data_IF_530273814712
#
_entry.id   IF_530273814712
#
_cell.length_a   1.000
_cell.length_b   1.000
_cell.length_c   1.000
_cell.angle_alpha   90.00
_cell.angle_beta   90.00
_cell.angle_gamma   90.00
#
_symmetry.space_group_name_H-M   'P 1'
#
loop_
_entity.id
_entity.type
_entity.pdbx_description
1 polymer ?
#
# COMPACT_ATOMS: atom_id res chain seq x y z
N UNK A 1 -13.24 23.82 9.67
CA UNK A 1 -13.43 23.89 8.58
C UNK A 1 -12.70 22.51 7.88
N UNK A 2 -11.53 22.27 8.08
CA UNK A 2 -10.60 21.22 7.61
C UNK A 2 -11.14 19.65 7.68
N UNK A 3 -11.36 19.10 8.99
CA UNK A 3 -11.37 18.26 9.31
C UNK A 3 -13.19 17.86 8.70
N UNK A 4 -14.05 18.55 7.96
CA UNK A 4 -15.30 18.41 7.53
C UNK A 4 -15.21 18.03 6.16
N UNK A 5 -14.36 19.19 5.54
CA UNK A 5 -14.05 18.67 3.85
C UNK A 5 -13.71 17.16 3.97
N UNK A 6 -12.61 17.30 4.77
CA UNK A 6 -11.99 15.64 4.46
C UNK A 6 -13.09 14.91 4.71
N UNK A 7 -14.28 14.98 6.10
CA UNK A 7 -15.14 13.90 5.93
C UNK A 7 -16.09 13.81 5.00
N UNK A 8 -16.55 14.97 4.50
CA UNK A 8 -17.24 15.22 3.23
C UNK A 8 -16.65 14.14 2.02
N UNK A 9 -15.26 14.64 1.73
CA UNK A 9 -14.52 14.27 0.06
C UNK A 9 -14.50 12.47 0.53
N UNK A 10 -13.90 12.17 1.48
CA UNK A 10 -13.97 10.19 2.02
C UNK A 10 -15.40 9.85 2.00
N UNK A 11 -16.48 10.19 2.32
CA UNK A 11 -17.82 10.04 2.10
C UNK A 11 -18.23 10.03 0.37
N UNK A 12 -17.48 10.98 -0.66
CA UNK A 12 -17.57 11.05 -1.90
C UNK A 12 -16.56 10.30 -2.94
N UNK A 13 -15.50 9.77 -1.72
CA UNK A 13 -14.50 9.20 -2.53
C UNK A 13 -13.63 9.85 -3.07
N UNK A 14 -13.25 11.35 -2.85
CA UNK A 14 -12.59 12.29 -3.38
C UNK A 14 -11.19 12.23 -2.50
N UNK A 15 -11.15 11.72 -1.57
CA UNK A 15 -9.60 11.25 -0.92
C UNK A 15 -9.68 10.37 -0.04
N UNK A 16 -8.91 9.67 -0.11
CA UNK A 16 -8.92 8.48 0.43
C UNK A 16 -7.24 7.91 0.54
N UNK A 17 -6.81 7.14 1.42
CA UNK A 17 -5.75 6.35 1.01
C UNK A 17 -5.77 5.43 -0.13
N UNK A 18 -4.76 5.37 -1.07
CA UNK A 18 -5.25 4.52 -2.62
C UNK A 18 -3.63 3.60 -2.48
N UNK A 19 -3.94 2.03 -2.14
CA UNK A 19 -2.84 1.08 -2.83
C UNK A 19 -2.72 0.83 -4.12
N UNK A 20 -1.68 0.47 -4.85
CA UNK A 20 -1.47 -0.41 -5.47
C UNK A 20 -0.70 -1.50 -5.48
N UNK A 21 -0.83 -2.73 -5.96
CA UNK A 21 0.43 -3.73 -5.77
C UNK A 21 1.25 -3.34 -6.86
N UNK A 22 2.16 -3.88 -7.02
CA UNK A 22 3.42 -4.15 -7.84
C UNK A 22 4.13 -5.14 -7.84
N UNK A 23 4.33 -6.41 -8.84
CA UNK A 23 4.74 -7.75 -9.06
C UNK A 23 5.56 -7.62 -9.42
N UNK A 24 6.82 -8.70 -8.32
CA UNK A 24 7.61 -9.36 -8.94
C UNK A 24 8.17 -9.51 -10.52
N UNK A 25 6.81 -9.78 -11.30
CA UNK A 25 6.64 -10.07 -12.64
C UNK A 25 6.80 -8.92 -13.74
N UNK A 26 7.53 -8.94 -14.78
CA UNK A 26 7.40 -8.32 -15.64
C UNK A 26 6.39 -8.26 -16.65
N UNK A 27 5.70 -6.96 -17.35
CA UNK A 27 4.33 -7.33 -18.29
C UNK A 27 5.35 -7.10 -19.76
N UNK A 28 5.30 -8.29 -20.34
CA UNK A 28 6.65 -8.80 -21.54
C UNK A 28 5.64 -7.53 -22.92
N UNK A 29 4.39 -6.58 -22.66
CA UNK A 29 4.29 -5.18 -23.48
C UNK A 29 4.35 -4.07 -22.85
N UNK A 30 4.89 -4.04 -21.64
CA UNK A 30 4.79 -2.47 -20.90
C UNK A 30 6.22 -2.59 -20.85
N UNK A 31 7.30 -3.75 -20.93
CA UNK A 31 8.57 -3.81 -20.36
C UNK A 31 8.47 -3.26 -19.10
N UNK A 32 7.90 -3.39 -18.13
CA UNK A 32 7.65 -2.97 -16.93
C UNK A 32 6.72 -3.75 -15.58
N UNK A 33 7.26 -3.54 -14.31
CA UNK A 33 6.12 -4.31 -13.36
C UNK A 33 4.78 -4.78 -13.62
N UNK A 34 4.00 -5.41 -13.63
CA UNK A 34 2.75 -5.53 -13.92
C UNK A 34 2.33 -5.16 -12.20
N UNK A 35 1.17 -4.38 -12.61
CA UNK A 35 0.40 -3.52 -11.38
C UNK A 35 -0.94 -3.86 -11.43
N UNK A 36 -1.90 -3.99 -10.13
CA UNK A 36 -3.15 -4.17 -10.20
C UNK A 36 -3.96 -2.72 -10.22
N UNK A 37 -5.41 -3.03 -10.15
CA UNK A 37 -5.79 -1.87 -9.94
C UNK A 37 -5.79 -1.32 -8.68
N UNK A 38 -6.36 0.34 -8.50
CA UNK A 38 -5.80 0.99 -7.63
C UNK A 38 -7.05 0.74 -6.29
N UNK A 39 -6.61 0.38 -5.26
CA UNK A 39 -7.21 -0.13 -4.15
C UNK A 39 -7.34 1.28 -2.83
N UNK A 40 -9.06 1.63 -2.77
CA UNK A 40 -8.74 2.72 -1.76
C UNK A 40 -9.58 1.92 -0.70
N UNK A 41 -8.64 2.38 1.18
CA UNK A 41 -8.65 1.71 2.00
C UNK A 41 -10.18 2.35 2.59
N UNK A 42 -11.36 1.36 2.98
CA UNK A 42 -12.19 0.87 3.55
C UNK A 42 -12.79 1.73 4.60
N UNK A 43 -13.84 2.52 4.61
CA UNK A 43 -13.93 3.31 5.97
C UNK A 43 -13.09 3.74 6.92
N UNK A 44 -12.09 4.81 5.82
CA UNK A 44 -11.12 5.57 6.21
C UNK A 44 -11.76 6.95 7.50
N UNK A 45 -13.25 7.54 6.85
CA UNK A 45 -13.23 8.72 7.58
C UNK A 45 -14.28 8.10 8.96
N UNK A 46 -14.78 7.01 8.63
CA UNK A 46 -15.28 6.50 9.87
C UNK A 46 -14.29 6.16 11.29
N UNK A 47 -13.45 5.56 10.99
CA UNK A 47 -12.39 5.03 11.65
C UNK A 47 -10.85 5.82 11.98
N UNK A 48 -10.80 6.81 11.20
CA UNK A 48 -9.59 8.14 11.67
C UNK A 48 -10.12 8.41 12.97
N UNK A 49 -11.49 8.96 13.13
CA UNK A 49 -11.40 9.91 14.68
C UNK A 49 -11.73 9.50 15.84
N UNK A 50 -11.53 7.92 15.76
CA UNK A 50 -10.85 6.83 16.83
C UNK A 50 -9.88 7.78 17.65
N UNK A 51 -10.16 7.74 18.86
CA UNK A 51 -8.56 7.90 19.63
C UNK A 51 -8.45 6.27 20.21
N UNK A 52 -7.68 5.57 19.24
CA UNK A 52 -6.81 4.24 19.69
C UNK A 52 -5.63 4.69 19.00
N UNK A 53 -4.37 3.87 19.70
CA UNK A 53 -3.05 3.48 19.52
C UNK A 53 -2.68 3.08 18.34
N UNK A 54 -3.62 2.39 17.57
CA UNK A 54 -3.72 1.50 16.12
C UNK A 54 -4.86 1.22 15.91
N UNK A 55 -5.14 1.46 14.03
CA UNK A 55 -6.63 1.26 13.69
C UNK A 55 -5.95 0.13 12.76
N UNK A 56 -6.93 -0.53 12.32
CA UNK A 56 -6.93 -1.45 11.02
C UNK A 56 -7.86 -0.90 9.96
N UNK A 57 -6.67 -1.22 9.02
CA UNK A 57 -8.10 -0.57 7.83
C UNK A 57 -7.90 -1.77 6.78
N UNK A 58 -9.10 -2.05 5.65
CA UNK A 58 -9.00 -3.08 4.69
C UNK A 58 -8.94 -2.81 3.45
N UNK A 59 -8.96 -2.94 2.20
CA UNK A 59 -8.85 -2.69 1.08
C UNK A 59 -9.11 -3.70 0.33
N UNK A 60 -9.60 -4.25 -0.66
CA UNK A 60 -9.91 -5.11 -1.77
C UNK A 60 -9.41 -4.93 -2.91
N UNK A 61 -8.48 -5.75 -3.45
CA UNK A 61 -7.50 -5.32 -4.74
C UNK A 61 -8.42 -6.68 -6.04
N UNK A 62 -8.32 -6.08 -7.05
CA UNK A 62 -8.29 -6.93 -8.38
C UNK A 62 -7.44 -7.19 -8.70
N UNK A 63 -6.78 -8.13 -9.16
CA UNK A 63 -5.76 -8.68 -9.57
C UNK A 63 -5.97 -9.63 -10.86
N UNK A 64 -5.25 -9.26 -11.73
CA UNK A 64 -5.17 -10.34 -12.70
C UNK A 64 -4.60 -11.85 -12.41
N UNK A 65 -4.98 -13.29 -12.97
CA UNK A 65 -5.06 -14.16 -12.58
C UNK A 65 -3.34 -14.73 -12.84
N UNK A 66 -2.47 -14.26 -13.66
CA UNK A 66 -1.08 -14.54 -13.72
C UNK A 66 -0.04 -13.45 -13.92
N UNK A 67 -0.70 -12.19 -12.47
CA UNK A 67 -0.08 -11.46 -11.68
C UNK A 67 0.83 -11.46 -10.99
N UNK A 68 0.82 -12.95 -10.19
CA UNK A 68 2.30 -13.26 -9.65
C UNK A 68 2.20 -12.87 -8.63
N UNK A 69 3.46 -12.94 -8.04
CA UNK A 69 3.69 -12.20 -6.35
C UNK A 69 3.86 -11.26 -5.94
N UNK A 70 2.86 -10.47 -4.94
CA UNK A 70 3.32 -9.03 -5.26
C UNK A 70 4.65 -8.95 -4.44
N UNK A 71 5.33 -8.01 -4.63
CA UNK A 71 7.36 -7.90 -4.74
C UNK A 71 7.10 -6.24 -3.93
N UNK A 72 6.36 -5.62 -3.88
CA UNK A 72 6.05 -3.99 -3.55
C UNK A 72 4.65 -3.89 -3.65
N UNK A 73 4.05 -2.74 -3.09
CA UNK A 73 3.11 -1.70 -2.75
C UNK A 73 3.06 -0.27 -2.81
N UNK A 74 2.38 0.19 -3.61
CA UNK A 74 2.61 1.68 -3.70
C UNK A 74 1.32 2.25 -2.82
N UNK A 75 1.44 3.09 -1.59
CA UNK A 75 0.72 3.52 -0.61
C UNK A 75 0.40 5.25 -1.09
N UNK A 76 -0.19 5.91 -1.81
CA UNK A 76 -0.87 7.38 -2.00
C UNK A 76 -1.58 7.99 -1.11
N UNK A 77 -0.86 8.75 0.13
CA UNK A 77 -2.28 9.62 1.02
C UNK A 77 -2.52 10.78 0.50
N UNK A 78 -3.95 11.24 0.31
CA UNK A 78 -4.80 12.02 -0.93
C UNK A 78 -4.64 13.22 0.35
N UNK A 79 -4.82 13.30 1.70
CA UNK A 79 -5.18 13.71 2.66
C UNK A 79 -4.10 14.64 3.27
N UNK A 80 -3.87 15.98 3.84
CA UNK A 80 -3.30 17.06 3.91
C UNK A 80 -2.38 16.46 4.93
N UNK A 81 -2.71 15.90 5.80
CA UNK A 81 -2.06 15.49 7.02
C UNK A 81 -1.72 13.97 6.83
N UNK A 82 -0.22 13.68 7.28
CA UNK A 82 0.66 12.48 7.19
C UNK A 82 -0.22 11.11 8.32
N UNK A 83 0.02 10.29 8.23
CA UNK A 83 -0.17 8.95 8.92
C UNK A 83 0.86 8.16 9.14
N UNK A 84 1.36 7.37 10.51
CA UNK A 84 2.21 6.30 10.63
C UNK A 84 1.58 5.16 10.02
N UNK A 85 1.88 4.51 9.36
CA UNK A 85 2.22 3.53 8.45
C UNK A 85 3.00 2.14 9.14
N UNK A 86 2.66 1.24 9.82
CA UNK A 86 3.23 0.47 10.71
C UNK A 86 3.36 -0.76 9.62
N UNK A 87 2.32 -1.72 9.41
CA UNK A 87 2.79 -2.57 8.18
C UNK A 87 1.67 -2.69 7.20
N UNK A 88 1.68 -3.64 6.29
CA UNK A 88 0.16 -3.71 5.29
C UNK A 88 0.58 -5.48 5.74
N UNK A 89 -0.79 -6.38 5.33
CA UNK A 89 -0.45 -7.57 5.08
C UNK A 89 -1.48 -8.06 3.77
N UNK A 90 -1.05 -8.89 2.98
CA UNK A 90 -1.82 -8.86 1.79
C UNK A 90 -2.39 -10.37 1.40
N UNK A 91 -3.32 -10.78 1.86
CA UNK A 91 -3.67 -11.94 1.90
C UNK A 91 -4.62 -12.78 0.70
N UNK A 92 -4.93 -13.87 0.23
CA UNK A 92 -5.38 -14.74 -0.77
C UNK A 92 -4.49 -14.81 -2.12
N UNK A 93 -2.99 -15.00 -1.89
CA UNK A 93 -2.27 -15.12 -3.04
C UNK A 93 -2.09 -16.89 -2.62
N UNK A 94 -2.07 -17.86 -4.15
CA UNK A 94 -1.32 -19.35 -3.50
C UNK A 94 -0.52 -19.24 -2.84
N UNK A 95 1.10 -18.08 -2.99
CA UNK A 95 1.87 -18.06 -1.56
C UNK A 95 1.67 -17.95 -0.51
N UNK A 96 0.25 -17.68 0.04
CA UNK A 96 0.16 -17.37 1.29
C UNK A 96 -0.08 -15.81 1.64
N UNK A 97 0.08 -15.37 2.70
CA UNK A 97 -0.28 -14.13 3.21
C UNK A 97 1.35 -13.11 3.06
N UNK A 98 1.47 -11.89 2.38
CA UNK A 98 2.58 -11.32 2.08
C UNK A 98 2.42 -10.00 2.89
N UNK A 99 3.77 -10.06 3.75
CA UNK A 99 3.55 -8.84 4.69
C UNK A 99 4.70 -7.90 3.88
N UNK A 100 4.27 -6.51 4.39
CA UNK A 100 5.25 -5.39 4.37
C UNK A 100 5.20 -4.70 5.61
N UNK A 101 6.60 -4.76 5.84
CA UNK A 101 6.61 -3.96 7.02
C UNK A 101 7.29 -2.87 6.43
N UNK A 102 6.44 -1.70 6.77
CA UNK A 102 6.43 0.06 6.56
C UNK A 102 7.64 1.15 7.33
N UNK A 103 6.68 0.95 8.69
CA UNK A 103 7.29 1.98 10.12
C UNK A 103 7.55 2.94 9.67
N UNK A 104 6.90 3.71 8.61
CA UNK A 104 6.99 4.95 8.44
C UNK A 104 5.79 5.98 8.36
N UNK A 105 6.18 7.29 8.61
CA UNK A 105 5.53 8.16 7.80
C UNK A 105 5.14 9.08 6.77
N UNK A 106 3.70 8.56 6.21
CA UNK A 106 3.10 8.83 4.68
C UNK A 106 2.81 10.00 5.02
N UNK A 107 3.27 11.23 4.40
CA UNK A 107 2.78 12.29 3.83
C UNK A 107 2.13 12.55 2.28
N UNK A 108 2.53 11.41 1.31
CA UNK A 108 2.35 11.45 -0.13
C UNK A 108 2.18 10.12 -0.25
N UNK A 109 2.84 9.78 -1.67
CA UNK A 109 3.38 9.01 -2.19
C UNK A 109 4.24 8.11 -1.67
N UNK A 110 4.21 6.65 -1.19
CA UNK A 110 5.55 6.11 -0.65
C UNK A 110 5.15 4.09 -1.32
N UNK A 111 6.64 3.80 -1.23
CA UNK A 111 6.50 2.56 -2.28
C UNK A 111 7.15 2.01 -0.80
N UNK A 112 7.03 0.54 -0.50
CA UNK A 112 7.23 -0.04 0.33
C UNK A 112 7.51 -2.19 -0.29
N UNK A 113 8.45 -2.17 0.22
CA UNK A 113 8.60 -3.67 -0.44
C UNK A 113 8.52 -5.09 0.50
N UNK A 114 8.20 -5.87 -0.09
CA UNK A 114 7.52 -7.08 0.50
C UNK A 114 8.93 -7.60 1.48
N UNK A 115 8.56 -8.65 3.02
CA UNK A 115 9.76 -8.71 3.37
C UNK A 115 10.30 -9.97 2.82
N UNK A 116 10.05 -10.75 1.49
CA UNK A 116 10.75 -11.77 1.18
C UNK A 116 11.65 -11.96 0.38
N UNK A 117 12.91 -12.52 1.33
CA UNK A 117 14.37 -12.66 1.03
C UNK A 117 14.22 -13.91 -0.66
N UNK A 118 14.56 -13.14 -0.92
CA UNK A 118 15.11 -13.66 -2.79
C UNK A 118 16.19 -13.93 -2.65
N UNK A 119 16.63 -14.92 -3.19
CA UNK A 119 18.17 -15.31 -3.49
C UNK A 119 18.80 -14.88 -4.40
N UNK A 120 18.59 -13.40 -4.60
CA UNK A 120 19.71 -13.06 -5.38
C UNK A 120 20.87 -13.40 -4.81
N UNK A 121 22.12 -13.34 -5.39
CA UNK A 121 23.36 -13.30 -4.60
C UNK A 121 23.39 -11.58 -4.05
N UNK A 122 23.62 -12.17 -2.80
CA UNK A 122 24.44 -11.05 -1.72
C UNK A 122 25.06 -9.78 -1.86
N UNK A 123 25.06 -9.30 -2.97
CA UNK A 123 26.36 -8.07 -3.37
C UNK A 123 25.83 -7.06 -1.92
N UNK A 124 26.66 -7.35 -0.82
CA UNK A 124 26.73 -6.18 0.66
C UNK A 124 26.91 -4.53 0.04
N UNK A 125 25.95 -3.97 -0.54
CA UNK A 125 26.91 -2.69 -0.84
C UNK A 125 26.31 -1.85 -0.01
N UNK A 126 27.00 -1.23 0.65
CA UNK A 126 27.04 -0.24 2.06
C UNK A 126 27.03 1.24 1.22
N UNK A 127 25.06 1.27 1.04
CA UNK A 127 24.34 2.60 0.90
C UNK A 127 24.93 3.60 2.27
N UNK A 128 25.88 4.46 2.45
CA UNK A 128 25.76 5.88 2.95
C UNK A 128 24.95 6.49 2.85
N UNK A 129 23.90 7.29 3.72
CA UNK A 129 22.78 7.97 3.02
C UNK A 129 23.50 9.83 3.32
#
# INVERSE_FOLDING_TARGET
>A
MLKHLDAISDSIGTRNVVLELISTDIDPKRKSPKKSNKAALKNWSKKSSVKAERVNYTAEFIVDSDFGVPGAIAVTNKHQREFFLESIVIEGFVSGAVPFPCNSWVQGERIFFSNKVTNLERSKHLITI
#
